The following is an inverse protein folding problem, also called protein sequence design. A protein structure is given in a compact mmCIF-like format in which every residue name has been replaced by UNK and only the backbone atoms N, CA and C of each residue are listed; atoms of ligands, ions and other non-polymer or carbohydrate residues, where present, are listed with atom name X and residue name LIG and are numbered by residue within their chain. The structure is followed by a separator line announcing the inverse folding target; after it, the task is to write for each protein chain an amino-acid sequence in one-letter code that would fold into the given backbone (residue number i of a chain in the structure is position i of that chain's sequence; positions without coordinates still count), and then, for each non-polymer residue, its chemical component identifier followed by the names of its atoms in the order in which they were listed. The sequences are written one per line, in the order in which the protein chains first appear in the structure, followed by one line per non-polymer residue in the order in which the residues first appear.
data_IF_757561214495
#
_entry.id   IF_757561214495
#
_cell.length_a   1.000
_cell.length_b   1.000
_cell.length_c   1.000
_cell.angle_alpha   90.00
_cell.angle_beta   90.00
_cell.angle_gamma   90.00
#
_symmetry.space_group_name_H-M   'P 1'
#
loop_
_entity.id
_entity.type
_entity.pdbx_description
1 polymer ?
#
# COMPACT_ATOMS: atom_id res chain seq x y z
N UNK A 1 31.74 -5.70 -18.85
CA UNK A 1 30.44 -5.16 -18.98
C UNK A 1 30.72 -4.44 -17.77
N UNK A 2 30.02 -3.02 -18.50
CA UNK A 2 29.97 -1.79 -17.15
C UNK A 2 28.76 -2.15 -16.64
N UNK A 3 29.29 -1.65 -15.04
CA UNK A 3 28.63 -1.83 -14.07
C UNK A 3 28.30 -0.69 -13.99
N UNK A 4 26.40 -0.17 -14.31
CA UNK A 4 25.75 0.83 -13.75
C UNK A 4 26.12 1.05 -12.31
N UNK A 5 25.51 2.42 -11.70
CA UNK A 5 25.68 2.87 -10.48
C UNK A 5 24.26 3.45 -9.81
N UNK A 6 23.71 3.17 -8.82
CA UNK A 6 22.83 3.83 -8.53
C UNK A 6 23.22 4.54 -7.41
N UNK A 7 22.64 5.70 -6.99
CA UNK A 7 23.52 7.14 -6.08
C UNK A 7 21.78 7.59 -5.85
N UNK A 8 21.19 7.13 -4.60
CA UNK A 8 20.34 7.59 -4.40
C UNK A 8 20.43 8.87 -2.99
N UNK A 9 19.38 9.69 -3.58
CA UNK A 9 19.57 11.20 -2.84
C UNK A 9 18.83 11.23 -1.31
N UNK A 10 19.37 11.29 -0.42
CA UNK A 10 18.28 11.44 0.82
C UNK A 10 16.83 11.90 0.34
N UNK A 11 15.86 11.17 1.73
CA UNK A 11 14.84 11.50 1.02
C UNK A 11 14.16 11.92 2.24
N UNK A 12 14.85 12.02 3.48
CA UNK A 12 14.42 13.00 5.11
C UNK A 12 14.06 14.25 4.73
N UNK A 13 13.34 14.66 5.74
CA UNK A 13 12.20 15.91 5.95
C UNK A 13 13.53 16.82 5.52
N UNK A 14 14.47 16.79 6.43
CA UNK A 14 15.66 18.34 6.26
C UNK A 14 16.72 18.48 4.85
N UNK A 15 15.87 17.59 4.47
CA UNK A 15 17.50 17.58 2.81
C UNK A 15 16.24 17.21 1.62
N UNK A 16 14.83 16.78 1.75
CA UNK A 16 14.26 16.92 0.68
C UNK A 16 14.28 17.49 -0.56
N UNK A 17 13.96 19.25 -0.21
CA UNK A 17 13.57 20.15 -0.88
C UNK A 17 15.28 20.20 -1.64
N UNK A 18 16.22 19.93 -0.81
CA UNK A 18 17.77 20.24 -1.52
C UNK A 18 18.50 19.10 -2.68
N UNK A 19 17.46 17.79 -2.24
CA UNK A 19 17.69 16.67 -2.88
C UNK A 19 16.79 16.85 -4.32
N UNK A 20 15.67 17.78 -4.11
CA UNK A 20 15.05 17.93 -5.30
C UNK A 20 15.23 18.78 -6.32
N UNK A 21 15.61 19.69 -5.80
CA UNK A 21 16.83 21.29 -6.44
C UNK A 21 17.85 20.69 -7.09
N UNK A 22 18.73 19.42 -6.29
CA UNK A 22 19.73 19.18 -7.15
C UNK A 22 19.95 17.97 -8.33
N UNK A 23 17.99 17.25 -8.31
CA UNK A 23 17.35 16.24 -9.54
C UNK A 23 17.44 17.81 -10.43
N UNK A 24 16.49 18.91 -10.39
CA UNK A 24 16.60 19.85 -11.54
C UNK A 24 17.75 20.30 -11.53
N UNK A 25 18.55 20.72 -11.52
CA UNK A 25 19.73 20.90 -11.69
C UNK A 25 20.67 19.99 -12.22
N UNK A 26 20.79 18.85 -12.39
CA UNK A 26 20.97 17.41 -12.66
C UNK A 26 20.58 17.20 -13.52
N UNK A 27 19.52 17.30 -14.24
CA UNK A 27 18.54 17.53 -15.69
C UNK A 27 19.04 18.08 -16.56
N UNK A 28 19.04 19.68 -15.88
CA UNK A 28 19.34 20.46 -17.10
C UNK A 28 21.25 20.65 -17.48
N UNK A 29 21.86 20.05 -16.23
CA UNK A 29 23.52 20.06 -16.36
C UNK A 29 23.34 19.05 -17.70
N UNK A 30 22.99 17.68 -18.00
CA UNK A 30 22.27 16.73 -18.17
C UNK A 30 22.10 17.17 -19.46
N UNK A 31 20.93 17.72 -20.03
CA UNK A 31 20.57 18.05 -21.21
C UNK A 31 21.28 19.19 -21.96
N UNK A 32 21.75 20.16 -21.11
CA UNK A 32 22.75 21.17 -21.44
C UNK A 32 24.14 20.45 -22.28
N UNK A 33 24.71 19.79 -21.30
CA UNK A 33 25.68 18.79 -21.97
C UNK A 33 25.48 17.85 -23.20
N UNK A 34 24.38 16.81 -23.17
CA UNK A 34 24.07 16.38 -24.24
C UNK A 34 23.94 16.63 -25.75
N UNK A 35 22.90 18.40 -25.48
CA UNK A 35 22.98 18.77 -26.62
C UNK A 35 24.02 19.98 -27.36
N UNK A 36 25.06 20.04 -26.66
CA UNK A 36 26.26 20.45 -26.53
C UNK A 36 26.97 19.69 -27.69
N UNK A 37 27.17 18.62 -27.07
CA UNK A 37 28.01 17.59 -27.90
C UNK A 37 26.76 16.87 -28.93
N UNK A 38 26.22 17.10 -28.94
CA UNK A 38 25.14 16.54 -30.13
C UNK A 38 24.17 17.02 -30.49
N UNK A 39 25.04 18.17 -31.43
CA UNK A 39 23.93 19.26 -31.73
C UNK A 39 23.02 18.95 -33.16
N UNK A 40 23.19 17.78 -33.52
CA UNK A 40 22.63 16.90 -34.56
C UNK A 40 21.32 16.71 -34.21
N UNK A 41 21.44 16.12 -32.54
CA UNK A 41 20.20 15.49 -32.55
C UNK A 41 19.22 16.49 -31.72
N UNK A 42 19.34 18.07 -31.76
CA UNK A 42 18.16 18.82 -30.91
C UNK A 42 17.12 19.08 -31.65
N UNK A 43 17.18 18.44 -32.63
CA UNK A 43 15.30 17.99 -33.33
C UNK A 43 14.86 16.92 -33.21
N UNK A 44 15.34 16.07 -32.89
CA UNK A 44 15.12 14.49 -32.72
C UNK A 44 13.54 14.02 -31.67
N UNK A 45 12.62 14.08 -32.04
CA UNK A 45 11.52 14.35 -31.36
C UNK A 45 11.39 13.21 -29.92
N UNK A 46 12.08 12.27 -29.90
CA UNK A 46 12.40 10.76 -28.87
C UNK A 46 12.74 11.32 -28.16
N UNK A 47 14.48 12.14 -28.33
CA UNK A 47 15.36 12.88 -27.43
C UNK A 47 14.33 14.10 -26.72
N UNK A 48 13.71 14.98 -27.77
CA UNK A 48 12.58 16.18 -27.10
C UNK A 48 11.85 15.10 -25.62
N UNK A 49 10.99 14.15 -26.20
CA UNK A 49 10.22 13.74 -25.44
C UNK A 49 10.82 13.14 -24.25
N UNK A 50 11.96 12.54 -24.37
CA UNK A 50 12.66 12.53 -22.99
C UNK A 50 13.10 13.10 -22.27
N UNK A 51 13.85 14.38 -22.68
CA UNK A 51 13.77 15.70 -22.23
C UNK A 51 12.81 15.93 -21.31
N UNK A 52 11.59 16.11 -22.40
CA UNK A 52 10.54 16.61 -21.70
C UNK A 52 9.74 15.83 -20.41
N UNK A 53 10.23 14.53 -20.52
CA UNK A 53 9.54 13.47 -19.55
C UNK A 53 10.44 13.56 -17.89
N UNK A 54 11.80 14.20 -18.20
CA UNK A 54 12.81 14.53 -17.21
C UNK A 54 12.85 15.60 -16.77
N UNK A 55 12.43 16.40 -17.40
CA UNK A 55 11.66 17.87 -16.91
C UNK A 55 10.16 18.13 -16.38
N UNK A 56 9.45 17.12 -16.70
CA UNK A 56 8.52 17.09 -15.99
C UNK A 56 8.07 15.76 -14.96
N UNK A 57 9.40 15.20 -14.34
CA UNK A 57 9.32 14.41 -13.13
C UNK A 57 8.63 12.96 -13.72
N UNK A 58 8.14 12.44 -14.62
CA UNK A 58 7.82 11.48 -15.39
C UNK A 58 8.73 10.25 -15.62
N UNK A 59 9.16 9.76 -14.41
CA UNK A 59 10.10 8.53 -14.31
C UNK A 59 10.46 7.38 -15.22
N UNK A 60 8.76 7.01 -15.11
CA UNK A 60 8.46 5.53 -15.88
C UNK A 60 8.66 6.15 -17.55
N UNK A 61 8.48 6.90 -17.55
CA UNK A 61 8.13 6.99 -19.24
C UNK A 61 9.95 7.44 -19.60
N UNK A 62 10.34 8.06 -18.88
CA UNK A 62 11.76 8.08 -19.06
C UNK A 62 12.78 6.81 -18.79
N UNK A 63 11.99 5.64 -18.12
CA UNK A 63 12.77 4.42 -17.68
C UNK A 63 12.40 3.53 -19.27
N UNK A 64 11.06 3.88 -19.28
CA UNK A 64 10.81 3.57 -20.62
C UNK A 64 11.31 3.59 -22.07
N UNK A 65 12.15 4.93 -22.27
CA UNK A 65 12.93 5.05 -23.28
C UNK A 65 14.10 4.56 -22.87
N UNK A 66 14.60 4.00 -21.70
CA UNK A 66 15.87 3.84 -22.00
C UNK A 66 15.60 1.80 -22.40
N UNK A 67 14.82 1.61 -21.56
CA UNK A 67 14.59 -0.07 -21.28
C UNK A 67 13.31 -0.75 -21.90
N UNK A 68 12.61 0.16 -22.43
CA UNK A 68 11.00 -0.37 -23.22
C UNK A 68 10.53 -0.53 -21.54
N UNK A 69 8.56 -0.54 -22.29
CA UNK A 69 7.77 -0.49 -20.59
C UNK A 69 7.97 -2.39 -20.44
N UNK A 70 7.63 -1.95 -19.41
CA UNK A 70 7.19 -3.56 -18.39
C UNK A 70 5.61 -4.07 -18.88
N UNK A 71 5.33 -4.04 -19.80
CA UNK A 71 4.10 -4.34 -19.85
C UNK A 71 2.70 -3.59 -19.90
N UNK A 72 2.00 -2.92 -20.50
CA UNK A 72 0.77 -2.05 -20.11
C UNK A 72 -0.26 -2.95 -19.69
N UNK A 73 -0.16 -3.57 -18.33
CA UNK A 73 -1.61 -4.19 -17.70
C UNK A 73 -2.42 -3.40 -18.07
N UNK A 74 -2.68 -2.53 -18.26
CA UNK A 74 -3.75 -1.71 -18.46
C UNK A 74 -3.55 -1.32 -20.51
N UNK A 75 -3.61 -2.30 -20.97
CA UNK A 75 -3.80 -2.19 -22.41
C UNK A 75 -5.28 -3.14 -22.84
N UNK A 76 -6.01 -2.60 -23.04
CA UNK A 76 -7.34 -3.32 -24.02
C UNK A 76 -6.81 -3.94 -24.27
N UNK A 77 -7.68 -5.65 -24.31
CA UNK A 77 -7.52 -6.99 -24.75
C UNK A 77 -6.89 -7.37 -26.29
N UNK A 78 -7.71 -6.11 -27.05
CA UNK A 78 -7.38 -6.59 -28.61
C UNK A 78 -6.04 -5.98 -29.01
N UNK A 79 -5.24 -4.54 -28.03
CA UNK A 79 -4.21 -4.44 -28.08
C UNK A 79 -3.02 -4.99 -27.90
N UNK A 80 -2.91 -6.17 -26.93
CA UNK A 80 -2.00 -6.90 -26.06
C UNK A 80 -1.30 -7.30 -27.49
N UNK A 81 0.21 -6.96 -27.56
CA UNK A 81 1.33 -7.46 -27.86
C UNK A 81 1.40 -8.87 -27.16
N UNK A 82 1.73 -9.96 -27.78
CA UNK A 82 2.12 -11.36 -27.69
C UNK A 82 3.46 -11.07 -26.48
N UNK A 83 3.66 -12.04 -25.59
CA UNK A 83 5.13 -11.70 -24.74
C UNK A 83 6.36 -11.30 -25.65
N UNK A 84 6.65 -12.26 -26.71
CA UNK A 84 7.76 -12.36 -27.87
C UNK A 84 7.66 -11.02 -28.71
N UNK A 85 6.51 -10.29 -28.72
CA UNK A 85 6.68 -8.97 -29.85
C UNK A 85 6.77 -8.23 -28.88
N UNK A 86 6.00 -8.00 -27.34
CA UNK A 86 7.01 -6.96 -26.37
C UNK A 86 8.34 -6.93 -26.12
N UNK A 87 8.70 -7.87 -25.91
CA UNK A 87 10.43 -8.80 -26.15
C UNK A 87 10.94 -7.90 -27.18
N UNK A 88 10.69 -8.27 -28.49
CA UNK A 88 11.57 -7.39 -29.43
C UNK A 88 11.06 -5.96 -29.87
N UNK A 89 9.63 -5.15 -29.22
CA UNK A 89 10.14 -3.58 -28.88
C UNK A 89 10.26 -2.91 -27.40
N UNK A 90 10.60 -4.10 -26.53
CA UNK A 90 11.80 -3.22 -25.42
C UNK A 90 13.32 -3.75 -26.38
N UNK A 91 13.92 -4.37 -26.99
CA UNK A 91 14.62 -4.74 -27.43
C UNK A 91 15.11 -3.45 -28.33
N UNK A 92 14.24 -3.23 -29.52
CA UNK A 92 14.50 -2.16 -30.43
C UNK A 92 14.68 -1.30 -29.61
N UNK A 93 14.26 -0.66 -28.32
CA UNK A 93 13.83 0.77 -27.10
C UNK A 93 15.69 0.44 -26.94
N UNK A 94 16.22 -0.62 -26.48
CA UNK A 94 17.33 -1.00 -25.64
C UNK A 94 18.39 -0.65 -26.97
N UNK A 95 18.18 -1.09 -27.99
CA UNK A 95 19.39 -0.48 -29.09
C UNK A 95 19.65 0.79 -28.82
N UNK A 96 18.11 1.26 -29.70
CA UNK A 96 18.00 3.36 -29.61
C UNK A 96 18.58 3.76 -29.10
N UNK A 97 18.43 3.72 -27.39
CA UNK A 97 19.13 3.68 -26.31
C UNK A 97 20.43 3.86 -26.10
N UNK A 98 21.22 2.71 -26.59
CA UNK A 98 22.81 2.29 -26.57
C UNK A 98 23.08 3.34 -27.88
N UNK A 99 22.25 3.61 -28.82
CA UNK A 99 22.62 3.98 -30.41
C UNK A 99 22.87 5.40 -29.62
N UNK A 100 22.46 5.74 -28.71
CA UNK A 100 22.12 7.70 -28.86
C UNK A 100 22.85 8.42 -27.48
N UNK A 101 22.71 7.22 -26.45
CA UNK A 101 23.57 7.44 -25.39
C UNK A 101 24.79 6.18 -24.94
N UNK A 102 25.73 7.07 -24.23
CA UNK A 102 26.58 6.33 -23.61
C UNK A 102 26.64 5.94 -22.09
N UNK A 103 26.82 4.82 -21.96
CA UNK A 103 26.85 4.50 -20.60
C UNK A 103 26.76 5.25 -19.18
N UNK A 104 27.27 6.01 -19.61
CA UNK A 104 27.42 7.08 -18.27
C UNK A 104 26.70 8.12 -18.54
N UNK A 105 26.13 8.38 -19.60
CA UNK A 105 24.42 9.27 -19.67
C UNK A 105 23.74 8.07 -19.24
N UNK A 106 23.63 6.81 -19.81
CA UNK A 106 22.00 5.82 -19.30
C UNK A 106 22.29 5.76 -17.68
N UNK A 107 23.63 5.79 -17.20
CA UNK A 107 23.50 5.85 -15.84
C UNK A 107 22.64 7.19 -14.65
N UNK A 108 23.56 8.46 -15.79
CA UNK A 108 22.75 9.77 -14.93
C UNK A 108 21.10 9.79 -15.28
N UNK A 109 20.76 9.52 -16.60
CA UNK A 109 19.06 9.34 -16.80
C UNK A 109 18.24 8.29 -15.71
N UNK A 110 18.77 6.92 -15.48
CA UNK A 110 18.49 6.32 -14.39
C UNK A 110 18.27 6.80 -12.79
N UNK A 111 19.49 7.48 -12.62
CA UNK A 111 19.82 8.08 -11.60
C UNK A 111 18.20 8.87 -11.33
N UNK A 112 18.49 9.77 -12.13
CA UNK A 112 17.60 11.00 -12.45
C UNK A 112 16.24 10.31 -11.64
N UNK A 113 15.76 9.38 -12.82
CA UNK A 113 14.31 9.07 -12.55
C UNK A 113 14.38 8.23 -11.01
N UNK A 114 14.95 7.24 -10.66
CA UNK A 114 15.24 6.40 -9.50
C UNK A 114 14.57 7.74 -8.42
N UNK A 115 15.75 8.84 -8.48
CA UNK A 115 15.41 9.69 -7.25
C UNK A 115 14.41 10.26 -7.88
N UNK A 116 13.87 10.67 -8.74
CA UNK A 116 12.44 11.38 -9.06
C UNK A 116 11.38 10.81 -8.40
N UNK A 117 11.29 9.37 -8.58
CA UNK A 117 10.16 8.63 -7.75
C UNK A 117 10.24 8.57 -6.32
N UNK A 118 11.76 8.20 -5.95
CA UNK A 118 11.72 8.57 -4.21
C UNK A 118 11.24 9.85 -3.99
N UNK A 119 11.95 10.71 -4.28
CA UNK A 119 11.19 12.32 -3.81
C UNK A 119 10.38 12.78 -4.34
N UNK A 120 9.54 12.02 -5.10
CA UNK A 120 8.11 13.18 -5.26
C UNK A 120 7.37 13.36 -4.08
N UNK A 121 6.87 14.67 -4.14
CA UNK A 121 5.86 14.88 -3.19
C UNK A 121 5.17 13.97 -2.72
N UNK A 122 4.65 13.39 -1.62
CA UNK A 122 3.76 12.50 -1.38
C UNK A 122 2.61 13.54 -1.34
N UNK A 123 1.74 13.41 -2.35
CA UNK A 123 0.82 13.95 -2.73
C UNK A 123 0.61 14.65 -3.89
N UNK A 124 1.53 14.34 -4.94
CA UNK A 124 1.36 14.53 -5.98
C UNK A 124 0.32 13.79 -7.39
N UNK A 125 -0.66 13.44 -6.57
CA UNK A 125 -1.58 12.59 -6.80
C UNK A 125 -2.29 13.25 -8.16
N UNK A 126 -2.85 13.15 -9.63
CA UNK A 126 -2.86 13.67 -10.47
C UNK A 126 -2.39 13.28 -12.27
N UNK A 127 -1.03 13.13 -11.86
CA UNK A 127 -0.86 12.75 -13.07
C UNK A 127 -0.65 10.99 -12.91
N UNK A 128 -0.40 10.33 -14.46
CA UNK A 128 -0.42 8.70 -14.48
C UNK A 128 0.60 8.66 -14.19
N UNK A 129 0.79 7.80 -12.75
CA UNK A 129 2.30 7.18 -12.74
C UNK A 129 3.08 7.67 -11.87
N UNK A 130 2.86 9.00 -11.05
CA UNK A 130 2.84 9.49 -9.86
C UNK A 130 2.78 8.56 -8.70
N UNK A 131 1.29 8.10 -9.14
CA UNK A 131 0.78 7.54 -7.18
C UNK A 131 1.29 6.15 -6.88
N UNK A 132 2.53 5.45 -7.33
CA UNK A 132 2.81 4.21 -7.45
C UNK A 132 4.38 4.33 -7.32
N UNK A 133 5.32 5.34 -7.11
CA UNK A 133 6.69 4.98 -7.84
C UNK A 133 6.99 3.44 -7.19
N UNK A 134 7.16 3.01 -6.34
CA UNK A 134 8.08 2.36 -5.55
C UNK A 134 7.15 0.80 -6.25
N UNK A 135 6.02 0.29 -6.01
CA UNK A 135 5.33 -0.38 -7.19
C UNK A 135 5.85 -0.45 -9.06
N UNK A 136 6.33 0.86 -9.19
CA UNK A 136 6.57 0.99 -10.58
C UNK A 136 8.32 0.68 -11.00
N UNK A 137 8.52 1.51 -9.77
CA UNK A 137 10.49 0.85 -10.09
C UNK A 137 10.12 -0.34 -9.71
N UNK A 138 10.22 -1.13 -8.58
CA UNK A 138 10.06 -2.79 -8.81
C UNK A 138 9.48 -3.26 -10.21
N UNK A 139 7.98 -2.97 -10.60
CA UNK A 139 8.43 -3.63 -11.92
C UNK A 139 9.13 -3.62 -13.08
N UNK A 140 9.78 -2.27 -13.09
CA UNK A 140 10.75 -1.62 -14.62
C UNK A 140 11.74 -2.22 -13.86
N UNK A 141 12.21 -2.70 -13.02
CA UNK A 141 13.25 -2.84 -12.75
C UNK A 141 14.06 -4.16 -11.73
N UNK A 142 13.32 -4.54 -11.04
CA UNK A 142 13.41 -6.13 -10.44
C UNK A 142 12.59 -7.09 -11.34
N UNK A 143 11.22 -7.00 -11.52
CA UNK A 143 10.26 -8.29 -12.06
C UNK A 143 10.67 -7.90 -13.55
N UNK A 144 11.41 -7.05 -14.24
CA UNK A 144 11.60 -7.28 -15.46
C UNK A 144 13.21 -7.56 -15.94
N UNK A 145 12.94 -9.17 -16.45
CA UNK A 145 13.87 -9.74 -16.31
C UNK A 145 14.93 -9.16 -17.58
N UNK A 146 14.23 -9.36 -18.54
CA UNK A 146 15.24 -9.03 -19.99
C UNK A 146 15.60 -7.33 -19.33
N UNK A 147 15.55 -6.42 -18.45
CA UNK A 147 15.80 -5.16 -18.64
C UNK A 147 17.62 -4.75 -18.35
N UNK A 148 17.86 -4.01 -19.11
CA UNK A 148 19.55 -3.65 -19.03
C UNK A 148 19.87 -3.15 -17.91
N UNK A 149 18.80 -2.63 -16.83
CA UNK A 149 19.49 -2.68 -15.40
C UNK A 149 18.76 -3.56 -14.49
N UNK A 150 19.19 -4.83 -15.07
CA UNK A 150 19.02 -5.80 -13.68
C UNK A 150 20.16 -6.21 -12.44
N UNK A 151 21.29 -5.46 -13.64
CA UNK A 151 22.71 -5.71 -12.62
C UNK A 151 23.04 -4.74 -11.49
N UNK A 152 22.30 -3.94 -11.65
CA UNK A 152 22.26 -2.54 -10.42
C UNK A 152 21.57 -3.09 -8.97
N UNK A 153 20.53 -3.70 -9.35
CA UNK A 153 19.30 -4.15 -8.08
C UNK A 153 20.43 -4.48 -7.26
N UNK A 154 20.58 -4.24 -5.98
CA UNK A 154 21.10 -4.83 -4.67
C UNK A 154 19.96 -5.07 -3.74
N UNK A 155 20.15 -5.91 -2.90
CA UNK A 155 19.90 -6.67 -1.57
C UNK A 155 18.87 -5.18 -1.11
N UNK A 156 19.34 -3.94 -0.97
CA UNK A 156 18.89 -2.84 -0.21
C UNK A 156 17.87 -1.95 -0.52
N UNK A 157 18.19 -1.55 -2.41
CA UNK A 157 17.81 -0.82 -2.95
C UNK A 157 15.82 -2.08 -3.07
N UNK A 158 16.47 -3.58 -3.26
CA UNK A 158 15.27 -4.41 -3.36
C UNK A 158 14.53 -4.14 -2.16
N UNK A 159 15.10 -4.14 -1.38
CA UNK A 159 14.78 -4.14 0.34
C UNK A 159 13.54 -2.67 0.66
N UNK A 160 14.40 -1.51 -0.07
CA UNK A 160 13.40 -0.40 0.00
C UNK A 160 12.50 -0.19 -0.41
N UNK A 161 12.33 -0.82 -1.87
CA UNK A 161 11.26 -0.89 -3.11
C UNK A 161 9.85 -2.06 -2.34
N UNK A 162 10.82 -2.94 -1.75
CA UNK A 162 9.13 -3.86 -0.81
C UNK A 162 8.70 -3.08 -0.11
N UNK A 163 9.35 -2.35 0.72
CA UNK A 163 8.70 -1.66 2.04
C UNK A 163 7.77 -0.45 1.05
N UNK A 164 8.30 0.16 0.47
CA UNK A 164 7.76 1.23 0.04
C UNK A 164 6.53 0.80 -0.85
N UNK A 165 6.53 -0.67 -2.14
CA UNK A 165 5.61 -1.09 -2.84
C UNK A 165 4.09 -1.33 -1.73
N UNK A 166 4.28 -2.02 -0.44
CA UNK A 166 3.60 -2.41 0.44
C UNK A 166 2.34 -1.53 1.36
N UNK A 167 3.34 -0.03 1.31
CA UNK A 167 2.75 1.09 1.99
C UNK A 167 1.92 2.21 0.67
N UNK A 168 2.39 1.59 -0.26
CA UNK A 168 1.95 2.50 -1.44
C UNK A 168 0.15 1.54 -1.97
N UNK A 169 0.55 0.42 -1.73
CA UNK A 169 -0.75 -0.73 -2.13
C UNK A 169 -1.67 -1.07 -1.38
N UNK A 170 -1.74 -0.66 0.41
CA UNK A 170 -2.18 -0.99 1.22
C UNK A 170 -3.88 -0.68 0.92
N UNK A 171 -4.02 0.95 0.64
CA UNK A 171 -5.22 1.70 0.80
C UNK A 171 -5.64 0.95 -0.16
N UNK A 172 -5.52 0.88 -1.47
CA UNK A 172 -6.16 0.18 -2.80
C UNK A 172 -6.50 -1.49 -2.78
N UNK A 173 -6.12 -1.95 -1.67
CA UNK A 173 -6.61 -3.30 -1.37
C UNK A 173 -8.10 -3.96 -1.46
N UNK A 174 -8.87 -2.88 -1.62
CA UNK A 174 -10.67 -3.31 -1.90
C UNK A 174 -10.02 -3.70 -3.11
N UNK A 175 -11.47 -4.96 -3.25
CA UNK A 175 -11.46 -5.42 -4.08
C UNK A 175 -12.40 -5.08 -5.65
N UNK A 176 -12.57 -4.10 -5.64
CA UNK A 176 -12.84 -3.22 -6.66
C UNK A 176 -12.40 -2.04 -7.11
N UNK A 177 -11.26 -1.79 -6.47
CA UNK A 177 -9.93 -0.72 -7.03
C UNK A 177 -9.12 -1.53 -7.44
N UNK A 178 -7.94 -0.88 -8.92
CA UNK A 178 -7.29 -1.03 -9.25
C UNK A 178 -6.99 -2.38 -9.67
N UNK A 179 -8.37 -3.01 -10.06
CA UNK A 179 -8.64 -4.24 -10.86
C UNK A 179 -8.34 -5.33 -9.50
N UNK A 180 -8.16 -5.17 -8.37
CA UNK A 180 -7.31 -6.24 -7.86
C UNK A 180 -5.92 -6.41 -7.76
N UNK A 181 -5.01 -5.71 -8.48
CA UNK A 181 -3.48 -5.52 -8.36
C UNK A 181 -2.63 -5.61 -7.52
N UNK A 182 -3.54 -4.97 -6.24
CA UNK A 182 -3.01 -3.99 -5.39
C UNK A 182 -2.75 -5.21 -3.99
N UNK A 183 -3.64 -6.13 -4.43
CA UNK A 183 -3.54 -7.36 -3.15
C UNK A 183 -2.47 -8.45 -3.07
N UNK A 184 -2.38 -8.52 -4.79
CA UNK A 184 -1.28 -9.43 -4.72
C UNK A 184 0.03 -8.54 -4.90
N UNK A 185 0.44 -7.89 -4.78
CA UNK A 185 1.79 -6.76 -4.22
C UNK A 185 1.47 -7.02 -3.05
N UNK A 186 0.82 -7.08 -2.33
CA UNK A 186 0.99 -7.11 -0.62
C UNK A 186 0.99 -8.48 -0.09
N UNK A 187 0.67 -9.28 -0.83
CA UNK A 187 0.15 -10.92 -0.54
C UNK A 187 1.79 -11.28 -0.91
N UNK A 188 2.87 -10.70 -2.07
CA UNK A 188 3.62 -11.26 -2.17
C UNK A 188 5.03 -10.56 -1.57
N UNK A 189 4.71 -9.66 -1.23
CA UNK A 189 5.52 -8.52 0.04
C UNK A 189 5.02 -9.44 1.43
N UNK A 190 4.06 -9.91 1.70
CA UNK A 190 4.28 -10.89 2.99
C UNK A 190 4.25 -11.79 2.87
N UNK A 191 4.29 -12.87 1.87
CA UNK A 191 4.47 -14.17 1.88
C UNK A 191 6.09 -14.44 1.59
N UNK A 192 6.57 -13.47 0.49
CA UNK A 192 7.61 -13.66 -0.51
C UNK A 192 8.52 -13.38 0.34
N UNK A 193 8.82 -11.72 0.79
CA UNK A 193 9.65 -10.60 0.81
C UNK A 193 9.41 -10.34 2.41
N UNK A 194 8.95 -11.22 3.66
CA UNK A 194 9.09 -10.64 5.10
C UNK A 194 9.58 -9.75 5.63
N UNK A 195 10.76 -10.53 5.37
CA UNK A 195 12.14 -9.92 5.93
C UNK A 195 12.80 -8.86 5.80
N UNK A 196 12.17 -8.38 4.11
CA UNK A 196 12.25 -6.90 3.66
C UNK A 196 11.82 -5.96 4.80
N UNK A 197 10.46 -6.24 5.45
CA UNK A 197 9.09 -4.97 6.14
C UNK A 197 10.10 -4.71 6.97
N UNK A 198 10.52 -3.13 7.13
CA UNK A 198 11.92 -2.68 7.96
C UNK A 198 10.99 -1.20 8.75
N UNK A 199 10.59 -1.92 10.33
CA UNK A 199 9.70 -0.86 11.24
C UNK A 199 10.11 0.73 11.19
N UNK A 200 11.38 1.09 10.59
CA UNK A 200 11.97 2.34 10.65
C UNK A 200 11.76 2.71 8.99
N UNK A 201 11.04 2.05 8.50
CA UNK A 201 10.20 2.88 7.39
C UNK A 201 9.35 3.24 7.58
N UNK A 202 8.46 2.96 8.71
CA UNK A 202 7.27 2.82 8.74
C UNK A 202 6.74 4.65 9.35
N UNK A 203 7.61 5.36 9.40
CA UNK A 203 7.15 6.95 9.68
C UNK A 203 6.94 7.52 7.89
N UNK A 204 7.84 7.06 6.68
CA UNK A 204 7.50 7.13 5.60
C UNK A 204 6.26 6.50 5.12
N UNK A 205 6.18 5.12 5.64
CA UNK A 205 4.82 4.38 5.36
C UNK A 205 3.59 4.97 5.64
N UNK A 206 3.55 5.73 6.95
CA UNK A 206 2.43 6.38 6.74
C UNK A 206 1.96 7.90 5.99
N UNK A 207 3.10 8.36 5.94
CA UNK A 207 3.18 9.13 4.56
C UNK A 207 2.56 9.27 3.11
N UNK A 208 3.02 8.08 3.02
CA UNK A 208 2.76 7.26 1.70
C UNK A 208 1.27 6.81 1.93
N UNK A 209 0.65 6.33 2.80
CA UNK A 209 -0.84 5.43 3.27
C UNK A 209 -1.68 6.53 3.18
N UNK A 210 -1.46 8.02 3.86
CA UNK A 210 -2.26 9.26 4.52
C UNK A 210 -2.19 10.03 2.78
N UNK A 211 -1.22 9.96 2.25
CA UNK A 211 -1.22 10.60 1.11
C UNK A 211 -2.60 10.27 -0.13
N UNK A 212 -2.99 8.86 0.19
CA UNK A 212 -4.20 8.43 -0.61
C UNK A 212 -5.41 8.57 0.09
N UNK A 213 -5.70 9.38 0.69
CA UNK A 213 -6.77 9.60 1.72
C UNK A 213 -7.92 10.32 1.76
N UNK A 214 -7.99 10.73 0.10
CA UNK A 214 -9.23 11.55 -0.04
C UNK A 214 -10.52 10.10 0.46
N UNK A 215 -10.15 9.11 -0.70
CA UNK A 215 -10.87 8.25 -0.21
C UNK A 215 -11.54 7.47 1.36
N UNK A 216 -10.16 7.84 2.19
CA UNK A 216 -10.01 6.79 3.65
C UNK A 216 -10.70 8.08 5.09
N UNK A 217 -10.80 9.01 4.49
CA UNK A 217 -11.65 10.16 5.60
C UNK A 217 -12.98 10.16 5.52
N UNK A 218 -13.44 10.18 4.61
CA UNK A 218 -15.15 9.74 4.09
C UNK A 218 -16.04 8.94 5.12
N UNK A 219 -15.60 7.59 5.78
CA UNK A 219 -17.00 7.54 6.24
C UNK A 219 -15.67 6.88 7.71
N UNK A 220 -15.82 7.17 9.09
CA UNK A 220 -14.99 6.97 9.84
C UNK A 220 -15.51 5.93 10.55
N UNK A 221 -16.21 5.07 10.09
CA UNK A 221 -16.94 3.72 10.38
C UNK A 221 -16.34 2.39 9.66
N UNK A 222 -15.51 2.60 8.52
CA UNK A 222 -14.81 1.61 7.88
C UNK A 222 -13.84 1.58 7.86
N UNK A 223 -13.01 0.33 7.58
CA UNK A 223 -11.40 -0.07 7.59
C UNK A 223 -10.55 1.06 6.41
N UNK A 224 -9.53 1.05 6.62
CA UNK A 224 -8.87 2.06 5.43
C UNK A 224 -9.23 1.09 4.16
N UNK A 225 -8.81 -0.49 4.29
CA UNK A 225 -8.76 -1.38 3.34
C UNK A 225 -9.05 -2.75 3.84
N UNK A 226 -9.58 -3.31 2.29
CA UNK A 226 -9.65 -4.87 3.03
C UNK A 226 -8.73 -6.17 3.06
N UNK A 227 -8.59 -6.85 3.59
CA UNK A 227 -7.78 -8.04 3.61
C UNK A 227 -7.93 -9.23 3.31
N UNK A 228 -9.64 -9.37 3.07
CA UNK A 228 -10.53 -10.43 2.26
C UNK A 228 -9.74 -11.06 1.52
N UNK A 229 -8.98 -10.52 0.52
CA UNK A 229 -8.01 -11.51 -0.61
C UNK A 229 -7.19 -11.91 -0.60
N UNK A 230 -6.04 -11.68 0.82
CA UNK A 230 -5.02 -12.14 1.45
C UNK A 230 -5.43 -13.54 2.15
N UNK A 231 -4.56 -14.80 1.90
CA UNK A 231 -4.83 -15.98 1.91
C UNK A 231 -3.84 -15.38 3.78
N UNK A 232 -3.96 -16.51 4.74
CA UNK A 232 -4.14 -16.76 5.87
C UNK A 232 -2.91 -16.68 5.97
N UNK A 233 -1.98 -16.79 5.78
CA UNK A 233 -0.21 -17.12 5.77
C UNK A 233 0.11 -15.66 6.10
N UNK A 234 -0.33 -14.84 4.47
CA UNK A 234 -0.55 -13.31 4.45
C UNK A 234 -0.84 -12.75 5.55
N UNK A 235 -1.87 -13.10 6.32
CA UNK A 235 -2.80 -12.12 7.23
C UNK A 235 -1.60 -12.35 8.57
N UNK A 236 -1.23 -13.82 9.10
CA UNK A 236 -0.76 -13.71 10.27
C UNK A 236 0.97 -13.14 10.04
N UNK A 237 1.21 -13.19 8.51
CA UNK A 237 2.45 -12.19 8.46
C UNK A 237 2.44 -10.56 8.74
N UNK A 238 0.80 -10.28 7.96
CA UNK A 238 0.87 -8.62 8.39
C UNK A 238 0.62 -8.48 9.82
N UNK A 239 -0.31 -9.42 11.07
CA UNK A 239 -0.22 -8.98 12.39
C UNK A 239 1.18 -9.45 12.83
N UNK A 240 1.97 -10.16 12.70
CA UNK A 240 3.53 -10.43 12.75
C UNK A 240 4.31 -8.65 12.78
N UNK A 241 3.72 -8.38 11.30
CA UNK A 241 4.68 -6.89 11.21
C UNK A 241 4.08 -5.79 12.35
N UNK A 242 2.70 -5.50 12.31
CA UNK A 242 1.74 -4.66 12.98
C UNK A 242 2.14 -5.10 14.70
N UNK A 243 2.57 -6.07 15.32
CA UNK A 243 3.76 -6.70 16.33
C UNK A 243 4.47 -6.24 16.25
N UNK A 244 5.56 -5.43 15.35
CA UNK A 244 6.57 -5.32 15.41
C UNK A 244 6.87 -3.73 15.61
N UNK A 245 5.47 -3.02 14.47
CA UNK A 245 5.62 -1.35 14.65
C UNK A 245 5.09 -1.53 15.75
N UNK A 246 4.25 -1.58 16.45
CA UNK A 246 3.53 -1.32 17.63
C UNK A 246 4.70 -1.59 18.97
N UNK A 247 5.33 -2.39 19.22
CA UNK A 247 6.60 -2.64 19.75
C UNK A 247 8.04 -1.49 19.49
N UNK A 248 7.71 -0.83 18.26
CA UNK A 248 9.10 0.05 18.16
C UNK A 248 8.20 1.27 18.13
N UNK A 249 7.26 1.64 18.43
CA UNK A 249 6.07 2.64 18.10
C UNK A 249 6.72 3.89 18.33
N UNK A 250 7.01 4.21 19.64
CA UNK A 250 7.68 5.08 20.33
C UNK A 250 9.41 5.33 19.76
N UNK A 251 10.19 4.53 20.03
CA UNK A 251 11.73 4.85 18.77
C UNK A 251 11.71 5.38 17.47
N UNK A 252 10.23 4.85 16.27
CA UNK A 252 10.36 5.27 15.36
C UNK A 252 9.26 6.77 15.34
N UNK A 253 8.91 6.88 16.42
CA UNK A 253 7.87 8.31 16.11
C UNK A 253 6.30 7.83 15.29
N UNK A 254 5.45 6.89 15.63
CA UNK A 254 4.55 6.68 15.14
C UNK A 254 3.09 6.56 16.96
N UNK A 255 2.22 7.68 16.10
CA UNK A 255 1.55 7.12 16.95
C UNK A 255 0.55 5.85 17.63
N UNK A 256 0.02 6.10 18.74
CA UNK A 256 -0.83 4.81 18.80
C UNK A 256 -1.96 4.53 17.83
N UNK A 257 -2.89 6.00 17.46
CA UNK A 257 -4.01 6.38 16.52
C UNK A 257 -3.58 5.46 15.03
N UNK A 258 -2.51 5.87 14.52
CA UNK A 258 -1.77 5.30 13.31
C UNK A 258 -1.78 3.77 13.52
N UNK A 259 -1.46 3.42 14.29
CA UNK A 259 -1.53 1.70 14.55
C UNK A 259 -2.78 1.07 14.86
N UNK A 260 -4.24 2.32 15.16
CA UNK A 260 -5.39 1.37 14.89
C UNK A 260 -5.61 1.70 13.88
N UNK A 261 -5.25 2.56 12.88
CA UNK A 261 -5.88 2.36 11.05
C UNK A 261 -5.54 1.34 10.83
N UNK A 262 -4.14 0.40 10.89
CA UNK A 262 -3.73 -0.67 10.55
C UNK A 262 -4.44 -1.97 11.32
N UNK A 263 -4.56 -1.50 12.09
CA UNK A 263 -5.28 -2.86 12.93
C UNK A 263 -6.69 -2.97 13.01
N UNK A 264 -7.71 -1.94 12.59
CA UNK A 264 -8.94 -2.21 12.51
C UNK A 264 -9.54 -3.17 11.31
N UNK A 265 -8.90 -3.08 9.95
CA UNK A 265 -8.94 -4.03 9.11
C UNK A 265 -8.68 -5.51 9.46
N UNK A 266 -7.95 -5.56 10.40
CA UNK A 266 -7.63 -7.02 10.43
C UNK A 266 -8.20 -7.47 11.74
N UNK A 267 -8.93 -7.03 12.73
CA UNK A 267 -9.95 -6.95 13.27
C UNK A 267 -11.29 -7.27 13.05
N UNK A 268 -11.63 -6.61 11.94
CA UNK A 268 -12.76 -6.43 10.80
C UNK A 268 -12.68 -8.23 9.73
N UNK A 269 -11.59 -8.72 9.53
CA UNK A 269 -10.89 -9.67 8.91
C UNK A 269 -11.04 -11.18 9.56
N UNK A 270 -10.94 -11.16 11.03
CA UNK A 270 -11.10 -11.74 11.66
C UNK A 270 -12.51 -12.18 11.95
N UNK A 271 -13.40 -11.27 12.33
CA UNK A 271 -14.85 -11.49 12.44
C UNK A 271 -15.33 -11.72 11.44
N UNK A 272 -14.64 -11.48 10.36
CA UNK A 272 -15.55 -11.98 8.71
C UNK A 272 -15.25 -13.71 8.31
N UNK A 273 -14.14 -14.35 9.10
CA UNK A 273 -14.41 -15.53 9.27
C UNK A 273 -15.08 -16.52 9.10
N UNK A 274 -15.30 -17.19 8.26
CA UNK A 274 -16.40 -18.24 8.22
C UNK A 274 -16.09 -19.48 8.73
N UNK A 275 -17.28 -20.09 9.79
CA UNK A 275 -16.93 -21.55 10.24
C UNK A 275 -16.89 -22.17 9.38
N UNK A 276 -15.80 -23.19 9.02
CA UNK A 276 -15.46 -25.14 8.60
C UNK A 276 -14.82 -24.53 7.30
N UNK A 277 -14.93 -23.33 6.51
CA UNK A 277 -13.85 -23.43 5.70
C UNK A 277 -12.16 -22.87 6.08
N UNK A 278 -11.43 -23.29 6.06
CA UNK A 278 -10.21 -22.55 6.11
C UNK A 278 -10.28 -21.71 4.77
N UNK A 279 -10.16 -20.36 4.72
CA UNK A 279 -9.29 -19.82 3.99
C UNK A 279 -8.15 -20.08 5.21
N UNK A 280 -8.08 -20.06 6.11
CA UNK A 280 -7.25 -20.79 7.44
C UNK A 280 -6.52 -21.60 7.16
N UNK A 281 -5.40 -22.16 6.60
CA UNK A 281 -4.29 -22.95 5.95
C UNK A 281 -4.69 -24.06 7.06
N UNK A 282 -5.23 -25.26 6.96
CA UNK A 282 -5.81 -26.48 7.28
C UNK A 282 -5.89 -26.24 9.24
N UNK A 283 -5.74 -27.66 9.44
CA UNK A 283 -6.41 -27.93 10.88
C UNK A 283 -5.11 -26.72 11.83
N UNK A 284 -4.14 -26.60 11.20
CA UNK A 284 -3.00 -25.87 12.21
C UNK A 284 -3.04 -24.33 12.74
N UNK A 285 -4.00 -23.20 12.15
CA UNK A 285 -3.90 -22.43 12.26
C UNK A 285 -4.69 -21.88 13.56
N UNK A 286 -4.11 -20.93 14.18
CA UNK A 286 -5.17 -20.03 15.45
C UNK A 286 -6.37 -20.13 15.41
N UNK A 287 -7.78 -20.42 16.20
CA UNK A 287 -8.72 -20.29 15.77
C UNK A 287 -9.06 -18.19 16.05
N UNK A 288 -10.03 -17.96 15.42
CA UNK A 288 -10.79 -16.68 15.68
C UNK A 288 -10.35 -15.98 17.15
N UNK A 289 -10.84 -17.00 18.00
CA UNK A 289 -11.40 -16.78 19.55
C UNK A 289 -9.67 -16.42 19.87
N UNK A 290 -8.73 -17.08 19.75
CA UNK A 290 -7.16 -16.83 20.06
C UNK A 290 -6.81 -15.79 19.33
N UNK A 291 -6.88 -15.67 18.05
CA UNK A 291 -6.39 -14.08 17.55
C UNK A 291 -6.93 -12.97 18.03
N UNK A 292 -8.47 -12.96 18.56
CA UNK A 292 -9.31 -12.09 19.05
C UNK A 292 -8.53 -11.47 20.82
N UNK A 293 -8.05 -12.86 21.24
CA UNK A 293 -7.65 -12.80 22.57
C UNK A 293 -5.68 -12.30 22.67
N UNK A 294 -5.62 -12.13 21.35
CA UNK A 294 -4.08 -11.06 21.31
C UNK A 294 -4.09 -10.19 22.13
N UNK A 295 -2.79 -9.91 22.89
CA UNK A 295 -2.42 -8.72 23.54
C UNK A 295 -2.70 -7.50 23.26
N UNK A 296 -2.09 -7.56 21.89
CA UNK A 296 -1.73 -6.53 21.33
C UNK A 296 -3.31 -6.12 20.65
N UNK A 297 -4.10 -6.74 19.89
CA UNK A 297 -5.26 -6.64 19.52
C UNK A 297 -6.50 -6.17 20.84
N UNK A 298 -6.56 -6.89 21.49
CA UNK A 298 -7.13 -6.93 22.34
C UNK A 298 -7.06 -5.53 23.37
N UNK A 299 -5.76 -4.84 23.57
CA UNK A 299 -5.40 -3.50 23.59
C UNK A 299 -6.21 -2.37 22.81
N UNK A 300 -6.19 -2.81 21.45
CA UNK A 300 -6.48 -1.73 20.58
C UNK A 300 -8.31 -1.64 20.21
N UNK A 301 -8.27 -3.49 20.19
CA UNK A 301 -10.16 -3.30 20.38
C UNK A 301 -10.84 -2.28 21.64
N UNK A 302 -10.07 -2.17 22.90
CA UNK A 302 -10.87 -1.26 24.17
C UNK A 302 -10.19 0.12 23.50
N UNK A 303 -9.32 0.10 23.89
CA UNK A 303 -8.65 1.61 23.92
C UNK A 303 -8.39 2.52 22.38
N UNK A 304 -8.42 1.58 21.46
CA UNK A 304 -8.66 2.86 19.89
C UNK A 304 -10.13 3.29 19.34
N UNK A 305 -10.37 4.98 19.65
CA UNK A 305 -11.44 5.01 19.33
C UNK A 305 -12.05 4.84 17.90
N UNK A 306 -10.91 4.81 16.63
CA UNK A 306 -10.83 4.39 15.66
C UNK A 306 -11.81 2.70 15.24
N UNK A 307 -10.40 1.82 16.24
CA UNK A 307 -10.92 0.70 15.76
C UNK A 307 -12.34 0.30 16.49
N UNK A 308 -12.87 0.51 17.51
CA UNK A 308 -13.83 0.62 18.02
C UNK A 308 -15.01 1.11 16.95
N UNK A 309 -14.94 2.56 16.57
CA UNK A 309 -15.87 3.11 15.63
C UNK A 309 -16.08 1.73 14.32
N UNK A 310 -14.99 1.31 13.78
CA UNK A 310 -15.19 0.67 12.58
C UNK A 310 -16.06 -0.80 13.56
N UNK A 311 -15.56 -1.47 14.14
CA UNK A 311 -15.62 -2.57 14.94
C UNK A 311 -17.40 -2.30 15.06
N UNK A 312 -17.96 -1.64 15.64
CA UNK A 312 -19.21 -1.10 15.77
C UNK A 312 -20.27 -1.26 14.51
N UNK A 313 -19.36 -0.71 12.97
CA UNK A 313 -20.29 -1.18 12.19
C UNK A 313 -20.00 -2.19 11.30
N UNK A 314 -19.02 -3.40 11.68
CA UNK A 314 -18.43 -4.22 11.48
C UNK A 314 -19.71 -5.57 12.17
N UNK A 315 -20.13 -4.97 13.59
CA UNK A 315 -21.07 -5.96 14.19
C UNK A 315 -22.48 -5.35 13.87
N UNK A 316 -22.79 -4.26 13.86
CA UNK A 316 -24.37 -3.94 13.45
C UNK A 316 -24.82 -4.49 12.53
N UNK A 317 -23.70 -4.14 10.82
CA UNK A 317 -24.28 -5.34 9.52
C UNK A 317 -24.13 -6.55 10.19
N UNK A 318 -23.34 -7.19 10.86
CA UNK A 318 -23.44 -8.54 10.71
C UNK A 318 -24.60 -9.37 11.74
N UNK A 319 -25.08 -8.71 12.76
CA UNK A 319 -26.57 -8.25 13.90
C UNK A 319 -27.45 -8.38 12.56
N UNK A 320 -27.68 -7.58 12.03
CA UNK A 320 -28.51 -7.07 10.93
C UNK A 320 -28.98 -8.18 9.81
N UNK A 321 -27.81 -8.72 9.13
CA UNK A 321 -27.66 -9.25 8.04
C UNK A 321 -26.63 -10.65 8.15
N UNK A 322 -25.81 -10.77 9.15
CA UNK A 322 -25.12 -11.94 9.03
C UNK A 322 -25.51 -13.26 9.20
N UNK A 323 -24.69 -14.26 8.92
CA UNK A 323 -25.50 -15.83 9.55
C UNK A 323 -24.26 -15.96 10.25
N UNK A 324 -23.09 -15.22 10.87
CA UNK A 324 -22.49 -15.85 11.68
C UNK A 324 -22.44 -15.17 13.21
N UNK A 325 -23.40 -15.25 13.79
CA UNK A 325 -23.87 -14.46 15.37
C UNK A 325 -23.05 -14.86 16.64
N UNK A 326 -22.66 -16.21 16.57
CA UNK A 326 -22.08 -16.56 18.09
C UNK A 326 -20.81 -15.79 17.85
N UNK A 327 -20.11 -15.90 17.08
CA UNK A 327 -18.45 -15.11 16.90
C UNK A 327 -19.10 -13.34 17.36
N UNK A 328 -19.82 -12.67 17.13
CA UNK A 328 -20.09 -11.41 17.92
C UNK A 328 -20.28 -11.36 19.44
N UNK A 329 -20.76 -12.63 19.82
CA UNK A 329 -21.04 -12.86 21.10
C UNK A 329 -19.18 -12.90 21.45
N UNK A 330 -18.93 -14.02 21.00
CA UNK A 330 -16.95 -14.03 21.04
C UNK A 330 -16.28 -12.65 21.13
N UNK A 331 -16.97 -11.67 20.35
CA UNK A 331 -16.09 -10.47 20.73
C UNK A 331 -16.14 -9.67 21.80
N UNK A 332 -17.73 -9.69 21.64
CA UNK A 332 -18.57 -8.80 22.79
C UNK A 332 -18.00 -9.08 24.16
N UNK A 333 -17.39 -10.12 24.38
CA UNK A 333 -16.51 -11.09 25.68
C UNK A 333 -15.61 -10.85 26.04
N UNK A 334 -14.54 -10.45 24.59
CA UNK A 334 -13.28 -9.31 24.64
C UNK A 334 -12.98 -8.04 25.20
N UNK A 335 -14.50 -7.50 25.09
CA UNK A 335 -14.34 -6.30 25.60
C UNK A 335 -14.91 -5.46 26.99
N UNK A 336 -14.08 -4.59 27.51
CA UNK A 336 -13.68 -4.47 28.71
C UNK A 336 -14.98 -3.37 28.94
N UNK A 337 -15.88 -2.58 28.01
CA UNK A 337 -16.63 -1.80 28.45
C UNK A 337 -17.77 -2.23 27.05
N UNK A 338 -18.62 -3.24 27.48
CA UNK A 338 -19.81 -3.50 26.48
C UNK A 338 -20.78 -3.04 26.41
N UNK A 339 -20.95 -2.56 27.30
CA UNK A 339 -22.35 -0.99 27.72
C UNK A 339 -22.10 -0.21 26.28
N UNK A 340 -20.48 0.16 26.66
CA UNK A 340 -20.12 1.72 25.77
C UNK A 340 -20.57 0.99 24.28
N UNK A 341 -19.87 -0.24 23.87
CA UNK A 341 -19.78 -0.70 22.79
C UNK A 341 -21.05 -1.12 22.22
N UNK A 342 -21.91 -1.71 22.80
CA UNK A 342 -23.54 -2.38 22.30
C UNK A 342 -23.86 -0.52 22.36
N UNK A 343 -24.03 0.51 22.86
CA UNK A 343 -24.52 1.51 22.81
C UNK A 343 -24.19 2.11 21.65
N UNK A 344 -23.04 2.18 21.12
CA UNK A 344 -22.63 2.28 20.00
C UNK A 344 -23.21 1.70 18.87
N UNK A 345 -23.24 0.39 18.95
CA UNK A 345 -23.95 -0.40 17.75
C UNK A 345 -25.37 0.06 17.93
N UNK A 346 -26.25 0.34 18.82
CA UNK A 346 -27.30 0.95 18.77
C UNK A 346 -28.05 1.92 18.20
N UNK A 347 -26.29 3.04 18.82
CA UNK A 347 -26.85 4.08 18.09
C UNK A 347 -27.04 3.90 16.56
N UNK A 348 -25.91 3.19 15.55
CA UNK A 348 -25.65 3.44 14.45
C UNK A 348 -26.79 2.66 13.93
N UNK A 349 -27.80 1.69 14.05
CA UNK A 349 -28.58 1.35 13.33
C UNK A 349 -29.47 1.75 13.20
N UNK A 350 -30.29 1.75 12.09
CA UNK A 350 -31.42 2.46 11.79
C UNK A 350 -32.75 2.48 12.25
N UNK A 351 -33.80 3.06 12.58
CA UNK A 351 -34.39 2.80 13.70
C UNK A 351 -35.37 1.91 14.04
N UNK A 352 -35.26 1.07 11.65
CA UNK A 352 -35.99 -0.39 11.91
C UNK A 352 -35.30 -1.11 12.27
N UNK A 353 -33.46 -1.27 12.39
CA UNK A 353 -33.26 -2.32 12.38
C UNK A 353 -32.42 -2.30 14.04
N UNK A 354 -32.85 -1.25 14.93
CA UNK A 354 -32.54 -1.41 16.06
C UNK A 354 -33.52 -2.75 17.40
N UNK A 355 -35.04 -2.87 16.65
CA UNK A 355 -35.31 -3.92 17.29
C UNK A 355 -34.78 -5.40 17.18
N UNK A 356 -34.60 -5.56 15.60
CA UNK A 356 -33.95 -6.38 15.75
C UNK A 356 -32.86 -7.18 16.08
N UNK A 357 -31.50 -5.99 16.16
CA UNK A 357 -30.40 -6.09 16.90
C UNK A 357 -30.68 -6.63 17.93
N UNK A 358 -31.73 -5.54 18.40
CA UNK A 358 -31.62 -6.22 20.57
C UNK A 358 -32.21 -7.85 20.62
N UNK A 359 -33.18 -8.40 19.47
CA UNK A 359 -33.49 -9.28 19.61
C UNK A 359 -32.26 -10.60 19.55
N UNK A 360 -31.17 -10.13 18.45
CA UNK A 360 -30.31 -10.86 17.96
C UNK A 360 -29.37 -10.94 19.15
N UNK A 361 -29.10 -9.87 19.83
CA UNK A 361 -28.31 -9.90 21.28
C UNK A 361 -28.76 -10.78 22.23
N UNK A 362 -30.20 -10.81 22.24
CA UNK A 362 -30.69 -11.34 23.79
C UNK A 362 -30.56 -12.95 23.24
N UNK A 363 -31.01 -13.67 21.77
CA UNK A 363 -30.88 -14.81 21.23
C UNK A 363 -29.40 -15.14 21.26
N UNK A 364 -28.20 -13.79 21.44
CA UNK A 364 -26.71 -15.00 22.11
C UNK A 364 -26.56 -14.79 23.42
N UNK A 365 -27.63 -14.05 24.05
CA UNK A 365 -27.34 -14.52 25.28
C UNK A 365 -26.81 -13.33 25.91
N UNK A 366 -26.55 -12.33 25.11
CA UNK A 366 -26.30 -10.78 25.74
C UNK A 366 -27.29 -9.75 26.36
N UNK A 367 -27.21 -9.19 27.66
CA UNK A 367 -27.82 -8.70 28.43
C UNK A 367 -27.50 -6.84 27.57
N UNK A 368 -28.78 -6.77 27.06
CA UNK A 368 -28.77 -4.98 26.56
C UNK A 368 -29.65 -4.24 27.28
N UNK A 369 -28.73 -2.83 27.98
CA UNK A 369 -29.85 -2.30 28.67
C UNK A 369 -30.56 -1.22 27.58
N UNK A 370 -31.51 -1.13 27.19
CA UNK A 370 -32.69 -0.69 26.03
C UNK A 370 -32.93 0.99 26.70
N UNK A 371 -32.61 1.28 28.11
CA UNK A 371 -32.92 2.50 28.63
C UNK A 371 -31.64 3.43 28.77
N UNK A 372 -30.75 2.78 27.87
CA UNK A 372 -29.03 3.47 27.77
C UNK A 372 -29.38 4.28 26.07
N UNK A 373 -30.04 4.60 25.38
CA UNK A 373 -30.07 4.94 24.25
C UNK A 373 -29.79 6.78 23.60
N UNK A 374 -29.95 7.08 24.89
CA UNK A 374 -30.31 8.59 24.51
C UNK A 374 -28.87 9.81 25.24
N UNK A 375 -27.82 9.01 25.63
CA UNK A 375 -26.98 10.45 26.00
C UNK A 375 -25.70 9.77 25.19
N UNK A 376 -25.55 10.68 24.04
CA UNK A 376 -24.58 10.01 23.08
C UNK A 376 -24.44 11.53 22.58
N UNK A 377 -23.62 12.70 23.82
CA UNK A 377 -23.14 13.41 23.93
C UNK A 377 -21.56 13.33 23.54
N UNK A 378 -21.08 13.10 22.28
CA UNK A 378 -19.96 13.56 22.30
C UNK A 378 -19.52 14.70 22.20
N UNK A 379 -18.99 15.13 23.01
CA UNK A 379 -17.94 16.53 22.79
C UNK A 379 -16.31 15.87 22.23
#
# INVERSE_FOLDING_TARGET
MTSYRLQILPDEPSQIEHSRERIKQEIKDFQSSYLTNNPHKKDDERIKLLFKDLNDGRFWRTLSYMDGASNPQYSPFLERSTPHEQRKKRENVRLWARQNFSDANLEQILNVAVNTAFLAPFGTYGWPGLTRPHSILYRELVEKTDSMFSGIIDGQFRKRLNNGRFWEELPDMWSYLNSGLSFHVVADVLESNFGDLDVSFAPKGFRIFYGKTDVVKSDPGRPCFELSLLNNRAIDLYLKFLKRLDLSRNEVGISEEDIGYLVAPYVVEVLNTREGAPRFNGRKSEDYKTRLRDPMINHYVNNSKHVRKVMVGSVDLRLCYGSNKPMVRDFIDVLDDKTQFLSGVLYRAESYNKSRIVEELKRLGIEVNTNIVYDYIIK
#
